data_IF_886246944903
#
_entry.id   IF_886246944903
#
_cell.length_a   1.000
_cell.length_b   1.000
_cell.length_c   1.000
_cell.angle_alpha   90.00
_cell.angle_beta   90.00
_cell.angle_gamma   90.00
#
_symmetry.space_group_name_H-M   'P 1'
#
loop_
_entity.id
_entity.type
_entity.pdbx_description
1 polymer ?
#
# COMPACT_ATOMS: atom_id res chain seq x y z
N UNK A 1 5.78 2.36 12.58
CA UNK A 1 5.62 1.88 10.87
C UNK A 1 4.50 1.70 10.03
N UNK A 2 4.50 2.45 9.30
CA UNK A 2 3.52 2.34 8.07
C UNK A 2 3.20 1.36 7.28
N UNK A 3 1.98 0.63 7.44
CA UNK A 3 1.25 0.18 6.82
C UNK A 3 -0.06 0.79 5.79
N UNK A 4 0.12 1.48 4.91
CA UNK A 4 -1.24 2.01 3.72
C UNK A 4 -1.69 1.32 3.24
N UNK A 5 -3.16 1.45 3.79
CA UNK A 5 -4.44 0.76 2.47
C UNK A 5 -4.62 2.83 2.00
N UNK A 6 -5.24 2.28 0.72
CA UNK A 6 -5.88 3.75 0.04
C UNK A 6 -7.15 2.49 -0.63
N UNK A 7 -7.99 3.03 -0.03
CA UNK A 7 -9.24 2.80 -0.39
C UNK A 7 -10.03 3.30 -1.77
N UNK A 8 -9.29 4.65 -2.21
CA UNK A 8 -10.09 5.40 -3.47
C UNK A 8 -9.03 5.86 -3.99
N UNK A 9 -8.99 4.40 -5.10
CA UNK A 9 -8.12 4.82 -6.49
C UNK A 9 -7.96 6.04 -7.05
N UNK A 10 -8.91 6.80 -7.08
CA UNK A 10 -9.36 8.13 -7.60
C UNK A 10 -8.53 9.20 -7.43
N UNK A 11 -8.01 8.94 -6.23
CA UNK A 11 -7.53 10.20 -5.61
C UNK A 11 -5.90 10.18 -5.63
N UNK A 12 -5.67 9.20 -6.71
CA UNK A 12 -3.87 9.20 -7.38
C UNK A 12 -3.46 9.29 -9.10
N UNK A 13 -4.96 9.42 -9.34
CA UNK A 13 -4.52 10.19 -10.65
C UNK A 13 -3.61 11.37 -11.06
N UNK A 14 -2.85 11.53 -11.53
CA UNK A 14 -2.30 12.74 -11.97
C UNK A 14 -2.90 13.39 -12.32
N UNK A 15 -3.19 14.92 -11.68
CA UNK A 15 -4.40 15.34 -12.01
C UNK A 15 -5.86 16.07 -11.83
N UNK A 16 -6.27 14.77 -11.37
CA UNK A 16 -7.25 14.57 -10.64
C UNK A 16 -7.23 15.95 -9.13
N UNK A 17 -8.62 16.05 -9.96
CA UNK A 17 -9.58 17.64 -8.84
C UNK A 17 -9.82 17.07 -6.95
N UNK A 18 -9.22 15.82 -6.95
CA UNK A 18 -9.67 15.13 -5.05
C UNK A 18 -7.65 15.70 -4.95
N UNK A 19 -6.81 15.94 -5.82
CA UNK A 19 -5.44 16.33 -5.27
C UNK A 19 -5.33 17.16 -4.17
N UNK A 20 -6.29 17.44 -3.95
CA UNK A 20 -6.38 17.76 -2.22
C UNK A 20 -5.96 17.00 -1.12
N UNK A 21 -6.19 15.61 -0.80
CA UNK A 21 -5.83 14.81 -0.32
C UNK A 21 -4.04 15.19 0.05
N UNK A 22 -3.59 15.58 1.01
CA UNK A 22 -2.27 16.07 1.57
C UNK A 22 -1.95 15.51 1.89
N UNK A 23 -0.73 15.37 2.78
CA UNK A 23 0.06 14.60 3.71
C UNK A 23 0.26 13.46 2.54
N UNK A 24 1.61 14.08 1.82
CA UNK A 24 2.36 12.95 1.30
C UNK A 24 3.65 12.82 1.52
N UNK A 25 3.93 11.43 1.07
CA UNK A 25 5.19 10.87 2.09
C UNK A 25 5.87 10.27 1.41
N UNK A 26 7.40 10.20 1.12
CA UNK A 26 7.58 9.06 0.33
C UNK A 26 7.98 8.03 1.49
N UNK A 27 7.21 6.72 0.82
CA UNK A 27 7.28 5.59 1.24
C UNK A 27 7.87 4.13 0.37
N UNK A 28 8.39 3.40 0.78
CA UNK A 28 8.91 1.89 0.19
C UNK A 28 7.80 0.92 -0.33
N UNK A 29 7.55 0.13 -1.38
CA UNK A 29 6.51 -1.00 -1.68
C UNK A 29 7.93 -1.95 -1.97
N UNK A 30 7.48 -3.04 -1.65
CA UNK A 30 8.23 -4.12 -2.23
C UNK A 30 7.33 -5.39 -2.80
N UNK A 31 7.97 -6.18 -3.62
CA UNK A 31 6.68 -7.34 -4.77
C UNK A 31 7.99 -7.91 -5.10
N UNK A 32 7.54 -9.31 -5.40
CA UNK A 32 8.43 -10.25 -5.99
C UNK A 32 8.62 -9.08 -7.24
N UNK A 33 10.17 -10.62 -7.60
CA UNK A 33 10.22 -9.59 -9.17
C UNK A 33 9.33 -10.17 -9.93
N UNK A 34 8.58 -11.33 -10.35
CA UNK A 34 8.02 -11.79 -11.20
C UNK A 34 6.55 -10.43 -11.30
N UNK A 35 6.45 -9.58 -10.66
CA UNK A 35 5.34 -8.65 -10.54
C UNK A 35 5.63 -7.17 -10.86
N UNK A 36 6.97 -7.52 -11.31
CA UNK A 36 7.19 -5.84 -11.59
C UNK A 36 7.17 -5.28 -12.99
N UNK A 37 7.32 -6.39 -13.87
CA UNK A 37 6.57 -5.89 -15.63
C UNK A 37 5.44 -5.25 -15.32
N UNK A 38 4.66 -6.15 -14.54
CA UNK A 38 2.93 -5.40 -14.51
C UNK A 38 2.52 -4.49 -13.69
N UNK A 39 3.84 -4.10 -12.20
CA UNK A 39 3.62 -2.74 -11.97
C UNK A 39 4.32 -1.70 -13.20
N UNK A 40 5.15 -1.94 -13.32
CA UNK A 40 5.60 -0.75 -14.43
C UNK A 40 5.01 -0.30 -15.64
N UNK A 41 4.05 -1.32 -16.13
CA UNK A 41 3.22 -1.10 -17.29
C UNK A 41 1.79 -0.98 -16.97
N UNK A 42 1.32 -0.90 -15.52
CA UNK A 42 0.07 -0.20 -15.31
C UNK A 42 -0.47 0.17 -13.77
N UNK A 43 1.32 0.40 -13.22
CA UNK A 43 0.73 0.94 -12.01
C UNK A 43 0.37 0.25 -10.45
N UNK A 44 0.75 0.22 -9.46
CA UNK A 44 0.45 -0.31 -8.45
C UNK A 44 -0.95 -0.51 -8.21
N UNK A 45 -1.88 -1.48 -8.07
CA UNK A 45 -3.05 -1.80 -8.23
C UNK A 45 -3.76 -2.45 -6.98
N UNK A 46 -4.93 -2.54 -6.61
CA UNK A 46 -5.27 -2.89 -5.30
C UNK A 46 -6.00 -4.58 -6.23
N UNK A 47 -6.30 -5.62 -5.46
CA UNK A 47 -6.61 -6.64 -5.36
C UNK A 47 -8.06 -7.03 -5.99
N UNK A 48 -8.28 -7.00 -7.18
CA UNK A 48 -9.88 -7.19 -7.76
C UNK A 48 -10.95 -7.82 -6.26
N UNK A 49 -12.16 -7.42 -6.35
CA UNK A 49 -13.12 -7.76 -5.34
C UNK A 49 -13.01 -9.31 -5.12
N UNK A 50 -12.92 -10.29 -6.56
CA UNK A 50 -12.86 -12.15 -6.26
C UNK A 50 -12.03 -12.14 -5.61
N UNK A 51 -10.92 -11.39 -6.02
CA UNK A 51 -9.22 -12.28 -4.89
C UNK A 51 -9.77 -12.36 -3.57
N UNK A 52 -9.06 -13.68 -3.14
CA UNK A 52 -9.25 -13.96 -0.99
C UNK A 52 -8.76 -12.87 -0.40
N UNK A 53 -9.48 -12.41 0.33
CA UNK A 53 -8.94 -11.59 1.36
C UNK A 53 -7.77 -11.59 2.24
N UNK A 54 -7.49 -13.31 2.82
CA UNK A 54 -6.43 -13.60 3.26
C UNK A 54 -5.09 -12.78 3.01
N UNK A 55 -4.30 -12.79 4.14
CA UNK A 55 -2.91 -12.27 4.41
C UNK A 55 -2.86 -10.80 4.72
N UNK A 56 -4.15 -9.97 4.21
CA UNK A 56 -4.32 -8.16 4.07
C UNK A 56 -4.64 -8.04 5.96
N UNK A 57 -3.66 -7.54 6.37
CA UNK A 57 -4.05 -7.15 7.63
C UNK A 57 -5.12 -6.39 7.53
N UNK A 58 -4.91 -5.44 6.81
CA UNK A 58 -6.19 -4.05 6.46
C UNK A 58 -7.08 -4.22 5.25
N UNK A 59 -7.17 -5.70 5.24
CA UNK A 59 -7.63 -5.50 3.89
C UNK A 59 -7.41 -5.48 2.33
N UNK A 60 -7.95 -5.33 1.24
CA UNK A 60 -7.54 -5.00 0.22
C UNK A 60 -6.91 -3.76 -0.05
N UNK A 61 -5.93 -3.76 -0.47
CA UNK A 61 -4.79 -2.22 -0.70
C UNK A 61 -3.72 -2.40 -1.36
N UNK A 62 -3.26 -1.43 -1.03
CA UNK A 62 -1.71 -1.28 -1.78
C UNK A 62 -1.08 -0.55 -0.27
N UNK A 63 0.13 -1.39 -0.24
CA UNK A 63 0.82 -1.65 1.54
C UNK A 63 2.12 -1.04 0.87
N UNK A 64 2.52 -0.18 1.73
CA UNK A 64 3.45 0.73 2.10
C UNK A 64 4.31 0.78 3.62
N UNK A 65 5.51 1.18 3.51
CA UNK A 65 6.20 0.87 4.54
C UNK A 65 7.14 2.09 4.96
N UNK A 66 7.44 2.85 5.59
CA UNK A 66 8.25 3.99 6.08
C UNK A 66 9.73 3.31 6.25
N UNK A 67 9.96 1.95 6.78
CA UNK A 67 11.04 1.55 6.77
C UNK A 67 11.37 0.60 5.56
N UNK A 68 12.90 0.22 5.09
CA UNK A 68 13.26 -0.39 3.38
C UNK A 68 13.07 -1.93 4.43
N UNK A 69 13.13 -2.09 5.26
CA UNK A 69 13.53 -3.14 5.25
C UNK A 69 11.97 -4.17 5.81
N UNK A 70 11.20 -3.24 6.51
CA UNK A 70 9.69 -4.04 6.19
C UNK A 70 9.12 -3.95 4.54
N UNK A 71 9.34 -3.42 3.82
CA UNK A 71 8.80 -3.57 2.35
C UNK A 71 10.00 -4.61 1.94
N UNK A 72 11.21 -4.47 2.12
CA UNK A 72 12.26 -5.88 1.89
C UNK A 72 11.81 -7.29 1.78
N UNK A 73 10.99 -7.69 2.78
CA UNK A 73 10.27 -9.25 3.00
C UNK A 73 9.16 -9.30 1.83
N UNK A 74 8.57 -8.32 1.23
CA UNK A 74 7.42 -8.81 0.23
C UNK A 74 8.49 -8.95 -1.00
N UNK A 75 10.12 -8.76 -0.87
CA UNK A 75 10.73 -9.60 -2.49
C UNK A 75 10.90 -10.43 -2.59
N UNK A 76 10.28 -11.07 -1.01
CA UNK A 76 11.01 -12.81 -1.36
C UNK A 76 12.63 -13.51 -1.76
N UNK A 77 13.17 -12.49 -1.80
CA UNK A 77 14.66 -12.68 -1.66
C UNK A 77 14.89 -13.80 -1.30
N UNK A 78 15.61 -14.71 -1.95
CA UNK A 78 16.54 -15.92 -1.24
C UNK A 78 17.95 -16.13 -1.93
N UNK A 79 18.70 -17.08 -0.88
CA UNK A 79 20.04 -17.57 -1.16
C UNK A 79 20.00 -17.92 -2.61
N UNK A 80 18.93 -18.50 -3.39
CA UNK A 80 19.15 -18.79 -5.06
C UNK A 80 18.78 -17.73 -6.19
N UNK A 81 18.08 -16.90 -5.31
CA UNK A 81 18.04 -15.88 -6.03
C UNK A 81 17.87 -14.33 -4.91
N UNK A 82 19.22 -13.51 -4.99
CA UNK A 82 19.37 -12.61 -3.74
C UNK A 82 18.83 -11.15 -4.39
N UNK A 83 18.35 -11.24 -5.35
CA UNK A 83 18.21 -9.85 -5.48
C UNK A 83 16.59 -9.13 -4.90
N UNK A 84 16.33 -8.11 -4.87
CA UNK A 84 15.26 -7.94 -4.67
C UNK A 84 14.88 -5.88 -5.35
N UNK A 85 14.14 -5.79 -5.28
CA UNK A 85 13.72 -4.11 -5.92
C UNK A 85 12.33 -3.73 -5.05
N UNK A 86 12.85 -2.45 -4.96
CA UNK A 86 11.77 -1.59 -3.37
C UNK A 86 11.68 -0.48 -4.96
N UNK A 87 10.37 -0.23 -4.98
CA UNK A 87 9.95 0.85 -5.19
C UNK A 87 9.50 2.24 -4.17
N UNK A 88 10.27 3.52 -4.35
CA UNK A 88 9.95 4.38 -3.82
C UNK A 88 9.43 4.98 -4.76
N UNK A 89 7.98 5.61 -3.48
CA UNK A 89 6.97 6.48 -3.81
C UNK A 89 6.21 7.37 -2.96
N UNK A 90 5.76 8.44 -3.77
CA UNK A 90 5.51 9.59 -3.04
C UNK A 90 3.95 9.44 -3.24
N UNK A 91 3.20 8.76 -1.71
CA UNK A 91 1.97 8.70 -1.24
C UNK A 91 0.91 9.83 -0.69
N UNK A 92 -0.37 10.14 -1.36
CA UNK A 92 -0.59 10.72 -0.88
C UNK A 92 -1.93 9.84 0.32
N UNK A 93 -1.22 9.91 1.75
CA UNK A 93 -2.04 9.45 2.67
C UNK A 93 -3.35 10.25 3.31
N UNK A 94 -3.73 11.90 2.99
CA UNK A 94 -4.22 12.06 4.26
C UNK A 94 -4.35 12.12 5.26
N UNK A 95 -5.74 12.26 6.13
CA UNK A 95 -5.66 11.84 7.28
C UNK A 95 -5.91 10.04 7.37
N UNK A 96 -4.96 9.89 8.12
CA UNK A 96 -4.78 8.39 8.43
C UNK A 96 -5.78 7.67 9.52
N UNK A 97 -6.65 6.97 9.47
CA UNK A 97 -7.47 5.84 9.93
C UNK A 97 -5.74 4.57 11.24
N UNK A 98 -5.73 5.02 12.25
CA UNK A 98 -4.53 4.69 13.17
C UNK A 98 -5.01 3.12 13.47
N UNK A 99 -4.48 1.91 13.12
CA UNK A 99 -5.47 1.29 14.45
C UNK A 99 -3.87 0.23 14.71
N UNK A 100 -4.10 0.17 15.75
CA UNK A 100 -3.29 -0.59 16.50
C UNK A 100 -3.30 -2.47 16.46
N UNK A 101 -4.65 -2.91 15.87
CA UNK A 101 -4.59 -4.20 15.62
C UNK A 101 -4.87 -4.38 13.87
N UNK A 102 -5.07 -6.19 13.65
CA UNK A 102 -5.65 -6.41 12.49
C UNK A 102 -6.94 -5.91 12.36
N UNK A 103 -7.38 -5.83 11.72
CA UNK A 103 -8.60 -5.76 10.81
C UNK A 103 -8.98 -5.68 9.84
N UNK A 104 -9.28 -6.72 9.22
CA UNK A 104 -9.52 -7.27 7.58
C UNK A 104 -10.45 -6.49 6.80
N UNK A 105 -11.59 -5.80 7.46
CA UNK A 105 -12.21 -4.86 6.76
C UNK A 105 -12.18 -3.77 6.93
N UNK A 106 -10.95 -2.86 7.63
CA UNK A 106 -10.97 -1.80 7.67
C UNK A 106 -10.85 -0.58 5.86
N UNK A 107 -10.53 -1.57 5.28
CA UNK A 107 -10.91 -0.82 3.98
C UNK A 107 -11.95 -0.52 3.35
N UNK A 108 -12.67 -1.50 4.10
CA UNK A 108 -14.50 -1.49 3.26
C UNK A 108 -15.03 -0.50 4.37
N UNK A 109 -14.59 -0.25 5.84
CA UNK A 109 -15.44 0.31 6.86
C UNK A 109 -14.78 2.03 7.39
N UNK A 110 -13.36 2.49 6.46
CA UNK A 110 -12.78 3.73 6.57
C UNK A 110 -13.78 4.81 6.83
N UNK A 111 -13.57 5.42 8.47
CA UNK A 111 -14.58 6.67 8.80
C UNK A 111 -14.28 7.35 7.86
N UNK A 112 -15.55 8.23 7.86
CA UNK A 112 -15.58 9.14 6.79
C UNK A 112 -14.54 10.49 7.14
N UNK A 113 -14.13 10.80 6.25
CA UNK A 113 -13.25 11.99 6.62
C UNK A 113 -11.24 11.16 6.46
N UNK A 114 -11.06 9.96 6.19
CA UNK A 114 -10.37 9.05 6.36
C UNK A 114 -9.66 8.97 4.84
N UNK A 115 -8.52 8.96 4.68
CA UNK A 115 -8.40 8.71 3.77
C UNK A 115 -7.60 7.19 3.49
N UNK A 116 -6.62 6.93 4.57
CA UNK A 116 -5.61 5.80 4.55
C UNK A 116 -5.68 4.80 5.81
N UNK A 117 -5.47 4.11 5.89
CA UNK A 117 -5.44 2.94 7.34
C UNK A 117 -3.51 2.94 7.54
N UNK A 118 -2.85 3.40 8.59
CA UNK A 118 -1.83 3.66 9.24
C UNK A 118 -1.85 1.97 10.94
N UNK A 119 -0.86 1.34 10.32
CA UNK A 119 -0.87 0.61 11.59
C UNK A 119 0.43 0.72 12.40
N UNK A 120 -0.50 0.81 13.55
CA UNK A 120 0.70 1.05 14.72
C UNK A 120 1.22 0.09 15.69
N UNK A 121 1.70 -0.88 15.10
CA UNK A 121 2.01 -2.08 15.67
C UNK A 121 3.55 -2.31 15.78
#
# INVERSE_FOLDING_TARGET
>A
MFQVYNCNKDSYLPGYKGGKVGNRVLLFHGSRLSNWAGILSQGLRIAPPEAPVTGYMFGKGVYFADMSSKSANYCFASRSNPYGLLLLCEVALGDCNELVEADYNAGKNIPKGKHSVKGII
#
